data_IF_957980875774
#
_entry.id   IF_957980875774
#
_cell.length_a   1.000
_cell.length_b   1.000
_cell.length_c   1.000
_cell.angle_alpha   90.00
_cell.angle_beta   90.00
_cell.angle_gamma   90.00
#
_symmetry.space_group_name_H-M   'P 1'
#
loop_
_entity.id
_entity.type
_entity.pdbx_description
1 polymer ?
#
# COMPACT_ATOMS: atom_id res chain seq x y z
N UNK A 1 -15.23 3.12 10.07
CA UNK A 1 -13.75 2.53 9.53
C UNK A 1 -12.75 3.25 10.41
N UNK A 2 -12.31 4.88 10.46
CA UNK A 2 -11.27 5.20 10.77
C UNK A 2 -11.24 5.02 12.05
N UNK A 3 -11.96 4.72 12.77
CA UNK A 3 -11.81 4.23 14.33
C UNK A 3 -11.11 2.80 14.22
N UNK A 4 -11.10 2.51 13.33
CA UNK A 4 -9.97 1.31 13.37
C UNK A 4 -8.86 1.44 12.40
N UNK A 5 -9.08 2.14 11.38
CA UNK A 5 -7.34 2.42 11.09
C UNK A 5 -6.67 2.75 12.14
N UNK A 6 -7.44 4.02 13.15
CA UNK A 6 -6.28 4.74 14.21
C UNK A 6 -6.13 3.41 15.31
N UNK A 7 -6.59 2.79 15.37
CA UNK A 7 -6.54 1.41 16.56
C UNK A 7 -5.09 0.30 15.88
N UNK A 8 -5.59 0.29 14.21
CA UNK A 8 -4.61 -0.61 14.04
C UNK A 8 -3.08 0.47 13.77
N UNK A 9 -2.98 1.41 13.42
CA UNK A 9 -1.92 2.45 13.41
C UNK A 9 -1.39 2.70 15.09
N UNK A 10 -2.17 2.90 15.86
CA UNK A 10 -1.95 2.70 17.35
C UNK A 10 -0.10 2.20 17.41
N UNK A 11 -0.46 0.76 17.20
CA UNK A 11 0.86 -0.28 17.22
C UNK A 11 1.70 0.09 16.59
N UNK A 12 1.70 1.14 15.63
CA UNK A 12 2.94 1.75 14.50
C UNK A 12 2.83 3.05 15.32
N UNK A 13 3.35 3.87 16.14
CA UNK A 13 3.19 5.41 16.69
C UNK A 13 4.19 5.85 15.84
N UNK A 14 5.76 5.43 15.69
CA UNK A 14 7.16 6.41 15.12
C UNK A 14 7.06 5.97 13.79
N UNK A 15 5.69 5.46 12.90
CA UNK A 15 5.86 5.79 11.03
C UNK A 15 4.58 6.11 10.82
N UNK A 16 3.56 6.30 11.21
CA UNK A 16 2.06 6.70 10.95
C UNK A 16 2.40 7.66 9.84
N UNK A 17 3.06 8.50 9.73
CA UNK A 17 3.28 9.39 8.72
C UNK A 17 4.01 8.75 7.67
N UNK A 18 3.95 7.57 7.34
CA UNK A 18 5.12 6.88 6.27
C UNK A 18 3.39 6.04 5.66
N UNK A 19 2.24 5.82 6.10
CA UNK A 19 0.93 5.95 5.27
C UNK A 19 0.53 7.25 4.81
N UNK A 20 0.44 8.09 5.21
CA UNK A 20 -0.02 9.44 4.59
C UNK A 20 1.07 9.35 3.43
N UNK A 21 2.41 9.66 3.34
CA UNK A 21 3.39 9.97 2.43
C UNK A 21 2.86 8.79 1.31
N UNK A 22 2.77 7.37 1.57
CA UNK A 22 2.18 5.98 0.30
C UNK A 22 1.01 6.90 -0.37
N UNK A 23 0.08 7.69 0.67
CA UNK A 23 -1.01 7.47 0.33
C UNK A 23 -1.66 8.45 -1.32
N UNK A 24 0.01 9.46 -0.67
CA UNK A 24 -0.13 11.33 -1.69
C UNK A 24 0.73 10.21 -2.96
N UNK A 25 2.12 9.20 -2.89
CA UNK A 25 2.63 9.22 -3.52
C UNK A 25 1.91 8.57 -4.74
N UNK A 26 1.41 7.45 -4.31
CA UNK A 26 0.18 6.65 -4.91
C UNK A 26 -1.02 7.65 -5.60
N UNK A 27 -1.36 8.62 -5.02
CA UNK A 27 -1.97 9.55 -5.97
C UNK A 27 -1.46 10.32 -7.00
N UNK A 28 -0.35 10.67 -6.56
CA UNK A 28 0.65 11.71 -7.52
C UNK A 28 0.68 10.44 -8.80
N UNK A 29 1.03 9.53 -8.93
CA UNK A 29 1.42 8.32 -9.53
C UNK A 29 0.22 7.87 -10.66
N UNK A 30 -1.28 8.18 -9.79
CA UNK A 30 -2.20 7.75 -10.34
C UNK A 30 -2.49 8.86 -11.69
N UNK A 31 -2.47 10.12 -10.96
CA UNK A 31 -2.61 10.56 -11.72
C UNK A 31 -1.72 11.12 -12.80
N UNK A 32 -0.14 10.50 -13.00
CA UNK A 32 0.68 10.64 -14.16
C UNK A 32 0.30 9.38 -14.94
N UNK A 33 -0.38 8.28 -14.53
CA UNK A 33 -0.70 7.53 -15.12
C UNK A 33 -2.00 7.53 -16.29
N UNK A 34 -2.73 8.44 -15.54
CA UNK A 34 -4.23 8.39 -16.40
C UNK A 34 -3.79 9.55 -17.31
N UNK A 35 -2.77 10.95 -16.61
CA UNK A 35 -1.90 11.60 -17.62
C UNK A 35 -1.54 11.07 -19.12
N UNK A 36 -0.86 10.10 -18.87
CA UNK A 36 -0.25 9.16 -19.73
C UNK A 36 -1.54 8.51 -21.13
N UNK A 37 -3.05 8.26 -20.26
CA UNK A 37 -3.78 7.97 -21.34
C UNK A 37 -4.67 9.43 -22.02
N UNK A 38 -4.78 10.41 -21.10
CA UNK A 38 -4.52 11.35 -22.46
C UNK A 38 -3.99 11.84 -23.34
N UNK A 39 -2.64 11.70 -23.17
CA UNK A 39 -1.66 12.03 -23.99
C UNK A 39 -1.61 10.55 -24.64
N UNK A 40 -1.96 9.31 -24.92
CA UNK A 40 -2.41 8.38 -25.76
C UNK A 40 -3.32 8.66 -26.78
N UNK A 41 -4.48 9.62 -26.07
CA UNK A 41 -5.73 10.23 -27.39
C UNK A 41 -4.88 11.04 -28.29
N UNK A 42 -4.35 12.08 -27.93
CA UNK A 42 -3.31 13.28 -28.61
C UNK A 42 -2.98 12.59 -29.70
N UNK A 43 -2.07 11.58 -29.07
CA UNK A 43 -0.73 10.45 -29.71
C UNK A 43 -1.67 10.09 -31.03
N UNK A 44 -3.02 9.54 -30.73
CA UNK A 44 -3.90 8.93 -31.52
C UNK A 44 -3.86 9.80 -32.27
N UNK A 45 -4.89 10.81 -32.31
CA UNK A 45 -5.46 12.12 -33.16
C UNK A 45 -3.95 12.54 -34.08
N UNK A 46 -2.85 13.00 -33.46
CA UNK A 46 -1.86 13.35 -34.66
C UNK A 46 -1.23 12.23 -35.15
N UNK A 47 -1.31 10.89 -34.98
CA UNK A 47 -0.82 9.98 -35.31
C UNK A 47 -1.69 9.77 -37.40
N UNK A 48 -3.24 9.27 -36.75
CA UNK A 48 -4.19 9.11 -37.60
C UNK A 48 -4.72 9.83 -38.56
N UNK A 49 -5.23 10.57 -37.80
CA UNK A 49 -6.38 12.03 -37.73
C UNK A 49 -5.57 12.93 -38.99
N UNK A 50 -4.39 13.46 -38.15
CA UNK A 50 -3.53 14.72 -38.72
C UNK A 50 -1.97 14.35 -39.60
N UNK A 51 -1.87 13.19 -39.11
CA UNK A 51 -0.56 12.78 -40.08
C UNK A 51 0.88 13.40 -39.60
N UNK A 52 0.25 14.27 -38.59
CA UNK A 52 1.94 15.19 -38.02
C UNK A 52 2.49 14.02 -37.04
N UNK A 53 3.50 13.40 -37.72
CA UNK A 53 4.42 11.96 -37.16
C UNK A 53 5.39 12.88 -36.15
N UNK A 54 5.70 14.11 -36.38
CA UNK A 54 6.50 14.89 -35.92
C UNK A 54 5.88 15.43 -33.83
N UNK A 55 4.65 15.35 -34.19
CA UNK A 55 4.09 15.81 -32.54
C UNK A 55 3.71 14.58 -32.34
N UNK A 56 3.46 13.35 -33.26
CA UNK A 56 2.96 12.19 -33.07
C UNK A 56 3.81 11.62 -31.77
N UNK A 57 5.59 11.59 -32.34
CA UNK A 57 6.96 10.89 -31.88
C UNK A 57 6.61 11.45 -30.30
N UNK A 58 6.92 13.30 -30.39
CA UNK A 58 6.76 14.05 -29.07
C UNK A 58 5.59 13.40 -28.03
N UNK A 59 4.32 12.83 -28.61
CA UNK A 59 3.53 12.61 -27.30
C UNK A 59 4.12 11.45 -26.91
N UNK A 60 4.42 10.64 -27.81
CA UNK A 60 5.08 9.01 -27.46
C UNK A 60 6.03 8.96 -26.60
N UNK A 61 6.96 9.67 -26.65
CA UNK A 61 8.18 9.63 -25.64
C UNK A 61 7.59 10.76 -23.84
N UNK A 62 6.80 11.39 -24.05
CA UNK A 62 5.39 11.94 -22.96
C UNK A 62 5.07 10.91 -22.61
N UNK A 63 4.14 10.04 -23.03
CA UNK A 63 3.09 8.48 -22.34
C UNK A 63 4.56 8.21 -21.72
N UNK A 64 5.49 7.43 -22.41
CA UNK A 64 6.67 6.57 -21.52
C UNK A 64 7.28 7.36 -20.38
N UNK A 65 7.38 8.70 -20.53
CA UNK A 65 8.11 9.88 -19.67
C UNK A 65 7.06 9.72 -18.20
N UNK A 66 5.99 9.70 -18.69
CA UNK A 66 4.93 9.97 -17.82
C UNK A 66 4.76 8.18 -17.03
N UNK A 67 4.45 6.92 -17.64
CA UNK A 67 4.06 5.55 -17.42
C UNK A 67 5.83 5.42 -16.31
N UNK A 68 6.62 5.61 -16.86
CA UNK A 68 8.06 5.14 -16.37
C UNK A 68 8.39 6.01 -14.73
N UNK A 69 7.99 7.29 -14.78
CA UNK A 69 7.51 8.22 -13.46
C UNK A 69 6.77 7.37 -12.98
N UNK A 70 5.32 7.16 -13.26
CA UNK A 70 4.04 6.69 -12.51
C UNK A 70 4.37 5.55 -11.62
N UNK A 71 5.18 4.81 -12.56
CA UNK A 71 5.34 2.62 -11.99
C UNK A 71 6.59 2.76 -10.94
N UNK A 72 7.58 4.25 -11.22
CA UNK A 72 8.51 4.12 -10.72
C UNK A 72 7.98 4.96 -8.56
N UNK A 73 7.41 5.69 -9.08
CA UNK A 73 6.43 6.39 -7.73
C UNK A 73 5.28 5.34 -7.18
N UNK A 74 4.88 4.34 -8.18
CA UNK A 74 4.11 3.23 -7.46
C UNK A 74 4.77 2.62 -6.82
N UNK A 75 5.64 1.58 -7.42
CA UNK A 75 6.39 1.23 -6.22
C UNK A 75 7.28 1.29 -5.03
N UNK A 76 7.90 2.52 -5.36
CA UNK A 76 8.17 3.11 -3.95
C UNK A 76 7.17 2.92 -2.84
N UNK A 77 5.95 3.63 -3.40
CA UNK A 77 4.77 3.40 -2.34
C UNK A 77 4.31 1.90 -1.87
N UNK A 78 4.36 1.31 -2.87
CA UNK A 78 4.18 0.01 -2.00
C UNK A 78 5.01 -0.10 -1.26
N UNK A 79 6.65 -0.65 -1.80
CA UNK A 79 7.42 -1.03 -0.75
C UNK A 79 7.38 -0.12 0.61
N UNK A 80 7.11 1.03 0.92
CA UNK A 80 6.86 1.85 2.27
C UNK A 80 5.64 1.44 2.85
N UNK A 81 4.32 0.78 1.82
CA UNK A 81 3.28 0.28 2.57
C UNK A 81 3.66 -1.08 3.71
N UNK A 82 3.98 -2.08 2.55
CA UNK A 82 5.41 -3.23 3.39
C UNK A 82 5.69 -3.09 4.05
N UNK A 83 6.53 -2.48 4.13
CA UNK A 83 7.48 -2.33 5.43
C UNK A 83 6.41 -1.56 6.72
N UNK A 84 5.63 -0.70 6.27
CA UNK A 84 4.81 -0.08 7.29
C UNK A 84 3.49 -2.27 7.71
N UNK A 85 3.49 -2.75 7.33
CA UNK A 85 2.71 -3.58 6.79
C UNK A 85 3.01 -4.56 7.66
N UNK A 86 4.22 -4.94 7.38
CA UNK A 86 5.10 -6.35 8.58
C UNK A 86 5.44 -5.80 9.88
N UNK A 87 5.65 -4.03 9.87
CA UNK A 87 5.78 -3.77 10.91
C UNK A 87 4.68 -3.53 12.13
N UNK A 88 3.21 -4.05 11.57
CA UNK A 88 2.22 -3.55 12.39
C UNK A 88 1.90 -5.05 12.61
N UNK A 89 2.29 -6.32 12.10
CA UNK A 89 2.09 -7.64 12.15
C UNK A 89 2.84 -7.80 13.32
N UNK A 90 4.15 -8.02 12.97
CA UNK A 90 5.11 -7.92 13.83
C UNK A 90 4.66 -7.26 15.65
N UNK A 91 4.55 -6.11 15.32
CA UNK A 91 4.06 -5.53 16.87
C UNK A 91 2.32 -6.25 17.50
N UNK A 92 1.43 -6.65 16.48
CA UNK A 92 0.25 -7.05 16.82
C UNK A 92 0.75 -8.37 17.30
N UNK A 93 1.31 -9.19 17.03
CA UNK A 93 2.16 -10.48 17.86
C UNK A 93 2.41 -10.46 19.00
N UNK A 94 3.63 -9.50 18.95
CA UNK A 94 4.25 -9.08 20.51
C UNK A 94 3.01 -8.64 21.27
N UNK A 95 1.97 -7.71 21.13
CA UNK A 95 1.15 -7.48 21.69
C UNK A 95 -0.13 -8.55 22.32
N UNK A 96 -0.06 -9.78 21.12
CA UNK A 96 -1.42 -10.64 21.65
C UNK A 96 -0.10 -11.31 22.36
N UNK A 97 1.08 -11.86 22.64
CA UNK A 97 1.87 -12.51 23.71
C UNK A 97 1.61 -11.70 24.75
N UNK A 98 2.40 -11.00 24.73
CA UNK A 98 2.14 -10.04 25.97
C UNK A 98 0.65 -10.18 26.69
N UNK A 99 -0.33 -10.28 25.79
CA UNK A 99 -1.69 -10.49 26.49
C UNK A 99 -1.59 -12.12 27.13
N UNK A 100 -1.23 -12.75 26.77
CA UNK A 100 -1.20 -14.10 26.99
C UNK A 100 -0.48 -14.54 28.00
N UNK A 101 0.58 -13.90 28.18
CA UNK A 101 1.26 -13.67 29.44
C UNK A 101 0.78 -13.09 30.61
N UNK A 102 -0.03 -12.23 30.67
CA UNK A 102 -1.13 -11.84 31.73
C UNK A 102 -2.25 -12.60 32.09
N UNK A 103 -2.68 -13.15 30.81
CA UNK A 103 -3.88 -13.81 31.37
C UNK A 103 -3.83 -14.79 32.44
N UNK A 104 -5.16 -15.52 32.93
CA UNK A 104 -5.17 -16.44 33.93
C UNK A 104 -5.20 -17.32 33.93
N UNK A 105 -5.21 -18.58 34.55
CA UNK A 105 -5.05 -20.14 34.18
C UNK A 105 -6.13 -20.59 33.48
N UNK A 106 -7.42 -20.37 33.93
CA UNK A 106 -8.63 -20.23 33.58
C UNK A 106 -8.96 -20.16 31.98
N UNK A 107 -8.15 -19.47 31.24
CA UNK A 107 -8.12 -18.84 29.87
C UNK A 107 -7.91 -20.12 28.98
N UNK A 108 -6.50 -20.16 29.79
CA UNK A 108 -5.57 -21.44 29.23
C UNK A 108 -6.74 -22.78 29.25
N UNK A 109 -7.42 -22.88 30.47
CA UNK A 109 -8.16 -24.46 30.40
C UNK A 109 -9.30 -24.40 29.52
N UNK A 110 -9.83 -23.16 29.27
CA UNK A 110 -10.95 -22.90 28.11
C UNK A 110 -10.55 -22.54 26.69
N UNK A 111 -9.49 -22.32 26.79
CA UNK A 111 -8.74 -22.10 24.96
C UNK A 111 -7.91 -22.68 25.03
N UNK A 112 -7.67 -23.59 24.11
CA UNK A 112 -6.45 -24.74 23.60
C UNK A 112 -5.47 -23.43 23.18
N UNK A 113 -4.23 -23.66 23.11
CA UNK A 113 -3.24 -22.74 23.12
C UNK A 113 -3.27 -23.08 21.55
N UNK A 114 -3.29 -23.80 21.01
CA UNK A 114 -3.19 -24.05 19.13
C UNK A 114 -4.28 -22.89 18.81
N UNK A 115 -5.40 -22.91 19.27
CA UNK A 115 -6.12 -22.30 18.91
C UNK A 115 -5.89 -20.44 18.71
N UNK A 116 -5.67 -20.29 20.12
CA UNK A 116 -5.58 -18.97 20.26
C UNK A 116 -3.75 -18.38 19.60
N UNK A 117 -3.22 -18.91 19.50
CA UNK A 117 -2.09 -19.01 18.60
C UNK A 117 -2.13 -18.47 17.02
N UNK A 118 -3.37 -19.48 16.67
CA UNK A 118 -3.05 -19.55 15.04
C UNK A 118 -4.24 -18.12 14.90
N UNK A 119 -5.32 -17.75 15.84
CA UNK A 119 -5.75 -16.41 15.70
C UNK A 119 -5.04 -15.13 16.04
N UNK A 120 -3.76 -14.75 16.72
CA UNK A 120 -3.39 -13.72 16.90
C UNK A 120 -2.17 -13.93 15.38
N UNK A 121 -1.89 -15.35 15.08
CA UNK A 121 -1.06 -15.61 13.85
C UNK A 121 -1.52 -15.15 12.67
N UNK A 122 -2.71 -15.85 12.31
CA UNK A 122 -3.74 -15.44 10.96
C UNK A 122 -4.50 -14.13 11.03
N UNK A 123 -4.98 -13.21 12.22
CA UNK A 123 -5.16 -12.47 11.95
C UNK A 123 -4.09 -11.29 11.75
N UNK A 124 -2.80 -11.30 12.04
CA UNK A 124 -1.60 -10.13 12.45
C UNK A 124 -1.46 -10.24 11.20
N UNK A 125 -1.37 -11.14 10.24
CA UNK A 125 -0.51 -11.35 8.71
C UNK A 125 -1.52 -10.72 7.82
N UNK A 126 -3.04 -10.88 8.07
CA UNK A 126 -3.90 -10.20 7.35
C UNK A 126 -3.26 -8.61 6.85
N UNK A 127 -2.74 -7.94 7.84
CA UNK A 127 -1.96 -6.80 7.78
C UNK A 127 -1.06 -6.18 6.58
N UNK A 128 -0.69 -7.34 6.05
CA UNK A 128 -0.12 -7.50 5.60
C UNK A 128 0.31 -7.91 3.92
N UNK A 129 -0.46 -9.07 4.46
CA UNK A 129 -1.06 -10.52 2.71
C UNK A 129 -1.68 -9.50 1.68
#
# INVERSE_FOLDING_TARGET
>A
MFKVYNKLLYYVPGKRYLACIAITVTVISTFLTVGAYYYLNEFLKQLIVIGDIGQAKYYAFVIVGLLIVGSVLYIGAVLVTHALGFRLETNLRKRGIDGLTSASFRFFDLNSSGKTRRIIDDNAAQTHM
#
